data_IF_179766413524
#
_entry.id   IF_179766413524
#
_cell.length_a   1.000
_cell.length_b   1.000
_cell.length_c   1.000
_cell.angle_alpha   90.00
_cell.angle_beta   90.00
_cell.angle_gamma   90.00
#
_symmetry.space_group_name_H-M   'P 1'
#
loop_
_entity.id
_entity.type
_entity.pdbx_description
1 polymer ?
#
# COMPACT_ATOMS: atom_id res chain seq x y z
N UNK A 1 -4.75 18.02 -8.08
CA UNK A 1 -4.74 16.32 -7.30
C UNK A 1 -6.53 16.34 -7.73
N UNK A 2 -7.05 15.24 -8.12
CA UNK A 2 -8.39 14.96 -8.47
C UNK A 2 -8.92 14.46 -7.47
N UNK A 3 -9.96 14.46 -6.75
CA UNK A 3 -10.90 14.36 -6.02
C UNK A 3 -10.99 12.80 -5.17
N UNK A 4 -10.45 12.70 -4.38
CA UNK A 4 -11.08 11.49 -3.23
C UNK A 4 -12.20 10.82 -3.47
N UNK A 5 -12.81 10.33 -3.84
CA UNK A 5 -14.03 9.64 -4.12
C UNK A 5 -14.36 8.85 -2.84
N UNK A 6 -15.21 9.61 -2.27
CA UNK A 6 -15.45 8.56 -0.68
C UNK A 6 -16.99 7.42 -1.10
N UNK A 7 -16.87 6.53 -0.59
CA UNK A 7 -17.18 5.60 -0.25
C UNK A 7 -17.59 4.88 1.45
N UNK A 8 -18.83 4.90 2.00
CA UNK A 8 -19.17 4.68 3.14
C UNK A 8 -19.40 3.42 3.03
N UNK A 9 -18.47 2.67 3.84
CA UNK A 9 -18.32 0.86 4.17
C UNK A 9 -18.67 1.06 5.42
N UNK A 10 -20.40 0.16 6.13
CA UNK A 10 -20.34 -0.41 7.21
C UNK A 10 -20.19 -1.90 7.40
N UNK A 11 -19.37 -2.23 8.59
CA UNK A 11 -19.43 -4.03 8.87
C UNK A 11 -20.32 -4.01 9.92
N UNK A 12 -20.80 -5.30 10.16
CA UNK A 12 -21.61 -5.31 11.19
C UNK A 12 -21.65 -5.06 12.58
N UNK A 13 -20.26 -4.64 12.96
CA UNK A 13 -20.19 -3.94 14.62
C UNK A 13 -20.60 -2.74 14.57
N UNK A 14 -21.18 -1.63 13.41
CA UNK A 14 -21.22 -0.47 13.53
C UNK A 14 -20.08 0.26 13.59
N UNK A 15 -19.22 -0.13 13.37
CA UNK A 15 -17.59 1.26 13.33
C UNK A 15 -17.79 1.58 11.83
N UNK A 16 -17.71 3.01 11.48
CA UNK A 16 -17.35 3.50 10.28
C UNK A 16 -16.18 3.60 9.24
N UNK A 17 -16.23 2.27 8.28
CA UNK A 17 -14.95 2.05 7.58
C UNK A 17 -15.39 3.16 6.54
N UNK A 18 -14.32 4.26 6.07
CA UNK A 18 -14.21 5.37 5.42
C UNK A 18 -13.16 4.50 4.43
N UNK A 19 -14.24 4.33 2.63
CA UNK A 19 -13.25 4.06 1.64
C UNK A 19 -12.89 5.08 0.92
N UNK A 20 -11.60 5.50 0.49
CA UNK A 20 -11.08 6.34 -0.55
C UNK A 20 -10.44 5.58 -1.58
N UNK A 21 -10.78 5.98 -2.46
CA UNK A 21 -9.75 5.92 -3.92
C UNK A 21 -9.04 6.91 -4.29
N UNK A 22 -7.69 7.02 -4.36
CA UNK A 22 -6.92 8.35 -5.14
C UNK A 22 -5.92 8.15 -5.65
N UNK A 23 -5.84 8.59 -6.89
CA UNK A 23 -5.45 8.66 -7.64
C UNK A 23 -3.84 9.46 -8.21
N UNK A 24 -3.16 8.67 -7.93
CA UNK A 24 -1.35 9.23 -7.97
C UNK A 24 -1.46 9.77 -9.41
N UNK A 25 -1.03 10.65 -10.40
CA UNK A 25 -0.52 10.93 -11.65
C UNK A 25 1.07 11.07 -11.36
N UNK A 26 1.92 10.38 -12.29
CA UNK A 26 3.07 10.56 -12.83
C UNK A 26 3.63 10.35 -13.44
N UNK A 27 4.45 11.53 -14.42
CA UNK A 27 4.02 11.55 -15.91
C UNK A 27 3.68 10.86 -16.70
N UNK A 28 2.97 10.08 -17.53
CA UNK A 28 2.22 9.19 -18.24
C UNK A 28 1.42 8.51 -17.50
N UNK A 29 1.94 8.06 -16.32
CA UNK A 29 1.10 7.18 -15.77
C UNK A 29 0.14 7.29 -14.32
N UNK A 30 -0.69 6.69 -14.27
CA UNK A 30 -1.75 6.76 -13.25
C UNK A 30 -2.23 5.48 -12.38
N UNK A 31 -1.54 5.63 -11.30
CA UNK A 31 -1.22 4.79 -9.86
C UNK A 31 -2.28 4.94 -9.20
N UNK A 32 -2.84 3.89 -8.84
CA UNK A 32 -4.36 3.86 -8.00
C UNK A 32 -4.18 3.09 -6.56
N UNK A 33 -4.67 3.90 -5.67
CA UNK A 33 -4.96 3.33 -4.07
C UNK A 33 -5.99 3.39 -3.62
N UNK A 34 -6.58 1.85 -2.93
CA UNK A 34 -7.36 2.22 -2.13
C UNK A 34 -6.99 2.21 -0.29
N UNK A 35 -7.43 3.43 0.08
CA UNK A 35 -7.79 3.89 1.32
C UNK A 35 -8.38 3.48 1.87
N UNK A 36 -8.23 2.76 3.53
CA UNK A 36 -9.23 2.60 4.49
C UNK A 36 -9.25 2.99 5.64
N UNK A 37 -9.93 4.26 6.23
CA UNK A 37 -9.38 5.05 7.41
C UNK A 37 -11.02 4.52 8.19
N UNK A 38 -10.49 3.74 9.34
CA UNK A 38 -10.84 3.52 10.93
C UNK A 38 -10.33 4.20 11.77
N UNK A 39 -11.15 4.55 12.89
CA UNK A 39 -11.16 5.65 13.69
C UNK A 39 -9.31 5.37 14.52
N UNK A 40 -9.00 4.23 14.33
CA UNK A 40 -7.48 4.30 15.02
C UNK A 40 -6.22 3.44 14.03
N UNK A 41 -6.68 3.77 12.61
CA UNK A 41 -5.94 2.68 11.67
C UNK A 41 -6.65 3.32 10.44
N UNK A 42 -5.35 3.31 9.60
CA UNK A 42 -5.59 3.73 8.08
C UNK A 42 -4.78 2.39 7.27
N UNK A 43 -5.36 1.64 6.63
CA UNK A 43 -4.52 0.61 5.78
C UNK A 43 -4.76 1.26 3.81
N UNK A 44 -3.74 1.24 3.19
CA UNK A 44 -3.28 1.21 2.19
C UNK A 44 -3.13 -0.02 1.42
N UNK A 45 -3.84 0.11 -0.10
CA UNK A 45 -3.33 -1.05 -0.87
C UNK A 45 -2.74 -0.46 -2.38
N UNK A 46 -2.53 -1.08 -3.47
CA UNK A 46 -2.12 -1.23 -4.34
C UNK A 46 -2.84 -1.36 -5.36
N UNK A 47 -3.75 -0.80 -6.21
CA UNK A 47 -4.95 -1.43 -7.32
C UNK A 47 -4.06 -1.21 -8.77
N UNK A 48 -3.52 -3.32 -9.12
CA UNK A 48 -3.33 -2.80 -10.57
C UNK A 48 -4.20 -2.64 -11.51
N UNK A 49 -3.52 -2.62 -12.87
CA UNK A 49 -4.73 -2.00 -13.96
C UNK A 49 -5.48 -3.37 -14.45
N UNK A 50 -5.53 -4.49 -13.82
CA UNK A 50 -6.30 -5.43 -13.74
C UNK A 50 -7.36 -5.81 -12.49
N UNK A 51 -7.35 -4.42 -12.04
CA UNK A 51 -8.21 -4.02 -10.55
C UNK A 51 -7.78 -5.10 -9.11
N UNK A 52 -6.49 -5.85 -9.09
CA UNK A 52 -6.21 -6.84 -8.38
C UNK A 52 -5.83 -5.49 -6.90
N UNK A 53 -5.96 -6.02 -5.98
CA UNK A 53 -5.82 -5.41 -4.73
C UNK A 53 -4.36 -6.13 -4.25
N UNK A 54 -3.65 -4.75 -3.55
CA UNK A 54 -2.70 -5.58 -3.40
C UNK A 54 -2.41 -5.27 -1.88
N UNK A 55 -1.79 -5.57 -0.90
CA UNK A 55 -1.46 -5.10 0.18
C UNK A 55 -0.20 -4.60 0.72
N UNK A 56 0.51 -3.19 0.56
CA UNK A 56 1.86 -2.42 0.46
C UNK A 56 2.38 -2.92 2.23
N UNK A 57 3.87 -3.31 1.78
CA UNK A 57 4.50 -3.97 2.99
C UNK A 57 5.84 -3.27 2.86
N UNK A 58 6.65 -2.87 4.04
CA UNK A 58 7.99 -2.30 4.06
C UNK A 58 8.90 -3.97 4.02
N UNK A 59 9.86 -3.59 3.26
CA UNK A 59 10.82 -4.71 3.22
C UNK A 59 11.31 -4.52 4.76
N UNK A 60 11.67 -3.70 5.21
CA UNK A 60 12.52 -3.40 6.47
C UNK A 60 11.46 -4.86 7.76
N UNK A 61 9.88 -4.49 7.58
CA UNK A 61 9.31 -4.61 8.67
C UNK A 61 9.22 -6.49 8.36
N UNK A 62 9.38 -6.98 7.00
CA UNK A 62 8.99 -7.97 6.47
C UNK A 62 10.63 -9.12 7.03
N UNK A 63 11.64 -8.73 6.97
CA UNK A 63 12.81 -8.99 7.30
C UNK A 63 13.07 -8.88 8.88
N UNK A 64 12.21 -8.60 9.44
CA UNK A 64 12.32 -8.48 11.38
C UNK A 64 11.67 -9.61 11.28
N UNK A 65 10.60 -10.32 10.52
CA UNK A 65 9.79 -11.44 10.92
C UNK A 65 10.12 -12.91 10.35
N UNK A 66 11.32 -12.45 10.04
CA UNK A 66 12.28 -13.55 9.50
C UNK A 66 13.76 -13.75 9.96
N UNK A 67 13.28 -15.14 11.02
CA UNK A 67 14.36 -15.07 12.42
C UNK A 67 15.94 -15.51 12.20
N UNK A 68 16.00 -15.93 10.71
CA UNK A 68 17.04 -16.53 10.37
C UNK A 68 18.09 -15.83 9.47
N UNK A 69 19.69 -15.42 9.06
CA UNK A 69 20.02 -14.42 8.71
C UNK A 69 20.28 -15.17 7.54
N UNK A 70 20.56 -16.65 7.24
CA UNK A 70 20.31 -17.40 5.99
C UNK A 70 19.18 -16.76 4.80
N UNK A 71 18.05 -16.80 5.41
CA UNK A 71 16.66 -16.97 5.36
C UNK A 71 16.13 -15.52 5.02
N UNK A 72 16.82 -14.44 5.50
CA UNK A 72 17.13 -13.01 5.13
C UNK A 72 17.83 -13.02 3.90
N UNK A 73 19.08 -13.25 3.75
CA UNK A 73 19.62 -12.90 2.85
C UNK A 73 19.60 -13.60 1.57
N UNK A 74 18.77 -14.88 1.59
CA UNK A 74 18.06 -15.68 0.38
C UNK A 74 16.82 -14.38 0.00
N UNK A 75 16.22 -14.02 0.73
CA UNK A 75 14.75 -13.40 0.40
C UNK A 75 15.20 -11.76 0.25
N UNK A 76 16.12 -11.08 0.32
CA UNK A 76 17.23 -10.49 -0.15
C UNK A 76 17.33 -10.11 -1.85
N UNK A 77 17.92 -11.40 -1.97
CA UNK A 77 18.47 -11.67 -2.98
C UNK A 77 17.00 -12.37 -4.09
N UNK A 78 15.88 -12.48 -3.65
CA UNK A 78 14.82 -12.37 -4.26
C UNK A 78 14.32 -10.89 -4.52
N UNK A 79 13.79 -10.24 -3.80
CA UNK A 79 13.53 -8.92 -4.02
C UNK A 79 14.37 -7.72 -4.33
N UNK A 80 15.57 -8.33 -4.31
CA UNK A 80 16.43 -6.98 -5.26
C UNK A 80 16.66 -5.58 -3.93
N UNK A 81 16.91 -4.63 -4.10
CA UNK A 81 17.03 -3.56 -4.03
C UNK A 81 15.69 -2.81 -3.31
N UNK A 82 14.64 -3.34 -3.65
CA UNK A 82 13.09 -3.05 -3.28
C UNK A 82 12.93 -2.82 -2.04
N UNK A 83 12.28 -1.25 -1.66
CA UNK A 83 11.60 -1.12 -0.28
C UNK A 83 10.35 -1.45 0.15
N UNK A 84 10.02 -1.49 -1.17
CA UNK A 84 8.46 -1.56 -0.71
C UNK A 84 7.76 -3.49 -1.90
N UNK A 85 7.19 -3.91 -0.84
CA UNK A 85 6.22 -5.34 -1.39
C UNK A 85 5.17 -5.08 -2.08
N UNK A 86 4.50 -5.17 -2.82
CA UNK A 86 3.32 -5.84 -3.28
C UNK A 86 3.10 -6.78 -2.62
N UNK A 87 1.91 -7.60 -1.75
CA UNK A 87 1.51 -8.61 -1.91
C UNK A 87 -0.14 -8.83 -1.48
N UNK A 88 -0.43 -9.76 -2.38
CA UNK A 88 -1.38 -10.29 -3.04
C UNK A 88 -2.82 -10.97 -1.82
N UNK A 89 -1.94 -11.95 -0.99
CA UNK A 89 -2.69 -11.77 -0.18
C UNK A 89 -3.05 -13.26 0.06
N UNK A 90 -2.55 -14.20 -0.72
CA UNK A 90 -2.38 -15.74 -1.25
C UNK A 90 -1.29 -16.28 -1.09
N UNK A 91 -0.45 -15.87 -0.93
CA UNK A 91 1.31 -16.11 -0.77
C UNK A 91 2.16 -15.59 -1.78
N UNK A 92 1.90 -14.47 -2.93
CA UNK A 92 2.38 -14.45 -3.94
C UNK A 92 3.24 -12.70 -3.17
N UNK A 93 3.98 -12.69 -3.92
CA UNK A 93 4.51 -11.18 -3.89
C UNK A 93 5.30 -10.72 -4.88
N UNK A 94 5.73 -9.37 -5.08
CA UNK A 94 6.68 -8.62 -6.12
C UNK A 94 6.68 -7.76 -5.71
N UNK A 95 8.26 -6.80 -5.70
CA UNK A 95 9.02 -5.67 -5.65
C UNK A 95 7.88 -4.82 -6.80
N UNK A 96 7.65 -3.33 -5.81
CA UNK A 96 7.23 -2.47 -6.69
C UNK A 96 8.32 -2.17 -7.30
N UNK A 97 8.07 -1.53 -8.54
CA UNK A 97 8.76 -0.42 -9.51
C UNK A 97 9.03 0.65 -8.87
N UNK A 98 9.98 1.50 -9.30
CA UNK A 98 10.13 2.76 -8.77
C UNK A 98 9.46 3.52 -9.02
N UNK A 99 8.40 3.28 -10.00
CA UNK A 99 7.55 4.69 -10.38
C UNK A 99 6.29 4.06 -9.25
N UNK A 100 6.00 3.65 -8.56
CA UNK A 100 5.13 2.49 -8.32
C UNK A 100 5.50 3.03 -6.74
N UNK A 101 7.06 2.60 -6.42
CA UNK A 101 6.86 2.84 -5.03
C UNK A 101 7.18 4.68 -4.98
N UNK A 102 7.60 5.69 -5.90
CA UNK A 102 7.70 7.10 -5.57
C UNK A 102 6.19 7.64 -5.75
N UNK A 103 5.21 7.05 -6.25
CA UNK A 103 3.97 7.24 -6.28
C UNK A 103 3.03 6.84 -4.75
N UNK A 104 3.52 6.01 -4.40
CA UNK A 104 3.27 5.70 -2.99
C UNK A 104 3.76 6.32 -1.68
N UNK A 105 5.00 7.17 -2.07
CA UNK A 105 6.00 7.84 -1.34
C UNK A 105 5.08 9.10 -1.55
N UNK A 106 4.63 9.72 -2.45
CA UNK A 106 3.84 10.82 -3.06
C UNK A 106 2.58 10.66 -1.78
N UNK A 107 1.83 9.60 -1.99
CA UNK A 107 0.48 9.21 -1.52
C UNK A 107 0.61 9.69 -0.04
N UNK A 108 1.76 9.26 0.66
CA UNK A 108 2.13 8.99 1.96
C UNK A 108 2.15 10.12 2.88
N UNK A 109 3.18 10.88 1.89
CA UNK A 109 3.50 12.09 2.43
C UNK A 109 2.43 13.68 1.96
N UNK A 110 1.44 13.35 1.18
CA UNK A 110 0.38 14.26 0.89
C UNK A 110 -1.04 13.93 1.23
N UNK A 111 -1.15 12.42 1.54
CA UNK A 111 -2.70 12.41 1.73
C UNK A 111 -2.50 11.72 2.90
N UNK A 112 -1.79 10.55 3.00
CA UNK A 112 -2.20 10.10 4.60
C UNK A 112 -1.74 10.05 5.72
N UNK A 113 -0.61 11.27 5.43
CA UNK A 113 -0.35 12.62 6.71
C UNK A 113 -1.43 13.30 7.25
N UNK A 114 -2.30 14.24 6.24
CA UNK A 114 -3.23 14.84 6.25
C UNK A 114 -4.26 14.30 7.24
N UNK A 115 -4.55 12.82 6.73
CA UNK A 115 -5.84 11.84 6.93
C UNK A 115 -5.09 11.47 8.56
N UNK A 116 -4.16 11.24 8.87
CA UNK A 116 -3.87 10.74 10.33
C UNK A 116 -4.16 12.42 11.70
N UNK A 117 -3.98 13.34 11.11
CA UNK A 117 -3.87 14.77 11.91
C UNK A 117 -5.72 14.87 11.92
N UNK A 118 -6.73 14.43 11.35
CA UNK A 118 -7.63 14.86 11.35
C UNK A 118 -8.69 13.34 12.29
#
# INVERSE_FOLDING_TARGET
>A
MKQLAECKVSVSEGKKLIRHIAEVKRGYNTYYFEINKEIDYISVYFIDEAKRRFSIASVKEILTLIPNEIERKRYRNIIGDASWLLLDGTHDFRSMTKEEQAAFLYLKENVLNDMEIE
#
